data_IF_999504392782
#
_entry.id   IF_999504392782
#
_cell.length_a   1.000
_cell.length_b   1.000
_cell.length_c   1.000
_cell.angle_alpha   90.00
_cell.angle_beta   90.00
_cell.angle_gamma   90.00
#
_symmetry.space_group_name_H-M   'P 1'
#
loop_
_entity.id
_entity.type
_entity.pdbx_description
1 polymer ?
#
# COMPACT_ATOMS: atom_id res chain seq x y z
N UNK A 1 -20.13 -0.28 2.13
CA UNK A 1 -18.68 0.08 3.03
C UNK A 1 -18.21 1.63 2.95
N UNK A 2 -18.64 2.46 4.02
CA UNK A 2 -18.20 3.54 3.77
C UNK A 2 -16.75 4.11 4.11
N UNK A 3 -15.80 3.83 3.11
CA UNK A 3 -14.68 4.42 2.98
C UNK A 3 -14.83 5.98 2.95
N UNK A 4 -14.64 6.63 3.22
CA UNK A 4 -14.91 8.15 3.08
C UNK A 4 -14.00 8.27 2.60
N UNK A 5 -12.83 8.24 0.79
CA UNK A 5 -12.25 8.83 0.79
C UNK A 5 -12.45 9.79 -0.64
N UNK A 6 -11.62 10.90 -1.08
CA UNK A 6 -12.19 12.13 -1.91
C UNK A 6 -11.95 11.16 -3.08
N UNK A 7 -12.71 11.62 -4.08
CA UNK A 7 -12.56 10.83 -5.43
C UNK A 7 -11.83 11.73 -6.43
N UNK A 8 -10.79 11.07 -6.74
CA UNK A 8 -9.35 11.55 -7.48
C UNK A 8 -9.40 11.13 -8.68
N UNK A 9 -9.21 12.21 -9.98
CA UNK A 9 -9.08 11.27 -11.69
C UNK A 9 -7.62 10.53 -11.69
N UNK A 10 -8.19 9.45 -12.29
CA UNK A 10 -6.66 8.84 -13.03
C UNK A 10 -6.43 9.34 -13.76
N UNK A 11 -4.93 9.22 -14.25
CA UNK A 11 -4.51 9.53 -15.96
C UNK A 11 -5.09 8.42 -16.76
N UNK A 12 -5.90 7.01 -16.23
CA UNK A 12 -6.79 6.62 -17.34
C UNK A 12 -7.95 6.90 -17.32
N UNK A 13 -8.51 8.19 -17.29
CA UNK A 13 -9.83 8.96 -17.59
C UNK A 13 -10.47 8.34 -16.17
N UNK A 14 -10.56 7.34 -15.22
CA UNK A 14 -11.40 6.78 -14.25
C UNK A 14 -11.56 7.61 -13.40
N UNK A 15 -12.57 7.61 -12.32
CA UNK A 15 -12.29 8.38 -11.06
C UNK A 15 -12.13 7.10 -10.20
N UNK A 16 -11.31 7.32 -8.73
CA UNK A 16 -11.48 6.43 -7.72
C UNK A 16 -10.84 5.08 -8.03
N UNK A 17 -9.63 5.16 -9.02
CA UNK A 17 -8.34 4.17 -8.89
C UNK A 17 -7.90 3.92 -8.29
N UNK A 18 -7.55 2.58 -6.93
CA UNK A 18 -6.64 2.10 -6.22
C UNK A 18 -5.48 2.81 -6.78
N UNK A 19 -4.36 2.56 -7.72
CA UNK A 19 -3.04 3.59 -7.62
C UNK A 19 -3.54 4.89 -7.18
N UNK A 20 -4.43 5.57 -7.23
CA UNK A 20 -4.34 7.13 -7.16
C UNK A 20 -3.90 7.32 -5.09
N UNK A 21 -4.39 6.11 -4.89
CA UNK A 21 -4.45 5.84 -2.86
C UNK A 21 -3.28 5.24 -2.75
N UNK A 22 -2.78 3.97 -3.03
CA UNK A 22 -2.50 3.40 -2.47
C UNK A 22 -0.90 2.86 -3.08
N UNK A 23 -0.57 3.85 -3.77
CA UNK A 23 0.75 4.61 -4.38
C UNK A 23 1.81 5.08 -3.43
N UNK A 24 3.00 5.44 -3.58
CA UNK A 24 3.54 6.20 -2.56
C UNK A 24 3.33 7.44 -3.22
N UNK A 25 2.48 8.15 -4.34
CA UNK A 25 1.95 9.05 -4.93
C UNK A 25 0.94 9.52 -4.36
N UNK A 26 0.10 8.59 -4.30
CA UNK A 26 -1.62 8.55 -3.62
C UNK A 26 -0.89 8.57 -2.17
N UNK A 27 -0.63 7.99 -1.59
CA UNK A 27 -0.18 8.46 -0.08
C UNK A 27 0.35 9.58 0.10
N UNK A 28 1.09 10.30 -0.18
CA UNK A 28 1.39 11.52 -0.13
C UNK A 28 0.16 13.02 -0.42
N UNK A 29 -0.67 12.27 -1.69
CA UNK A 29 -1.54 13.35 -2.01
C UNK A 29 -2.64 13.15 -1.25
N UNK A 30 -3.16 12.09 -0.61
CA UNK A 30 -4.13 12.03 0.86
C UNK A 30 -3.57 12.84 1.97
N UNK A 31 -2.35 12.81 2.25
CA UNK A 31 -1.97 13.45 3.49
C UNK A 31 -1.99 15.03 2.85
N UNK A 32 -1.73 15.21 1.88
CA UNK A 32 -1.81 16.61 1.44
C UNK A 32 -3.31 17.27 1.66
N UNK A 33 -4.54 16.37 1.17
CA UNK A 33 -5.66 16.70 1.43
C UNK A 33 -6.37 16.63 2.67
N UNK A 34 -5.95 15.66 3.45
CA UNK A 34 -6.69 15.83 4.43
C UNK A 34 -6.00 17.07 5.40
N UNK A 35 -4.60 16.97 5.91
CA UNK A 35 -3.71 18.53 6.31
C UNK A 35 -3.33 19.40 5.59
N UNK A 36 -3.18 19.76 4.58
CA UNK A 36 -2.90 20.93 3.87
C UNK A 36 -1.66 21.14 3.94
N UNK A 37 -0.26 19.62 4.25
CA UNK A 37 0.82 19.64 4.00
C UNK A 37 1.79 18.71 2.78
N UNK A 38 2.16 19.70 1.75
CA UNK A 38 2.48 19.26 0.20
C UNK A 38 3.95 18.17 0.89
N UNK A 39 3.62 16.96 1.95
CA UNK A 39 4.78 16.32 1.93
C UNK A 39 4.82 14.94 1.00
N UNK A 40 6.47 14.66 1.06
CA UNK A 40 6.37 12.98 -0.08
C UNK A 40 6.19 11.89 1.32
N UNK A 41 6.19 10.99 0.37
CA UNK A 41 5.80 9.39 1.48
C UNK A 41 6.89 9.52 2.55
N UNK A 42 8.67 9.54 1.71
CA UNK A 42 9.67 9.46 3.36
C UNK A 42 9.12 10.32 4.22
N UNK A 43 8.94 11.64 4.02
CA UNK A 43 9.03 12.36 5.12
C UNK A 43 7.55 11.95 6.32
N UNK A 44 6.49 11.79 5.61
CA UNK A 44 5.11 11.59 6.50
C UNK A 44 5.90 10.41 7.28
N UNK A 45 6.23 8.96 6.87
CA UNK A 45 6.81 8.12 7.13
C UNK A 45 8.03 8.26 8.29
N UNK A 46 8.84 9.47 7.83
CA UNK A 46 9.85 9.71 8.77
C UNK A 46 9.21 10.48 9.78
N UNK A 47 8.21 11.25 9.87
CA UNK A 47 6.65 11.88 10.95
C UNK A 47 6.22 10.90 12.09
N UNK A 48 5.49 9.47 11.35
CA UNK A 48 5.32 8.84 11.50
C UNK A 48 6.13 8.12 12.76
N UNK A 49 7.39 7.68 12.12
CA UNK A 49 8.47 7.44 13.11
C UNK A 49 8.81 7.98 14.76
N UNK A 50 8.96 9.08 14.20
CA UNK A 50 9.32 10.25 15.33
C UNK A 50 7.57 10.34 16.42
N UNK A 51 6.13 9.93 15.24
CA UNK A 51 5.02 9.78 16.68
C UNK A 51 4.58 10.75 16.70
N UNK A 52 4.61 11.27 15.25
CA UNK A 52 3.44 12.52 14.91
C UNK A 52 2.28 11.77 14.48
N UNK A 53 1.39 12.85 15.47
CA UNK A 53 -0.46 12.33 15.89
C UNK A 53 -1.00 12.51 14.16
N UNK A 54 -0.62 13.41 13.58
CA UNK A 54 -1.45 13.00 11.84
C UNK A 54 -0.92 12.55 10.93
N UNK A 55 0.59 12.16 11.11
CA UNK A 55 1.76 11.19 10.34
C UNK A 55 0.73 9.51 10.68
N UNK A 56 0.56 9.11 12.10
CA UNK A 56 0.15 7.95 12.38
C UNK A 56 -1.68 7.59 12.27
N UNK A 57 -2.59 9.09 12.49
CA UNK A 57 -3.79 9.14 12.07
C UNK A 57 -3.89 8.74 10.24
N UNK A 58 -2.72 9.18 9.86
CA UNK A 58 -2.80 9.00 8.43
C UNK A 58 -2.65 7.62 7.97
N UNK A 59 -1.44 6.73 8.56
CA UNK A 59 -0.81 5.53 8.46
C UNK A 59 -2.02 4.89 8.73
N UNK A 60 -2.09 4.33 9.97
CA UNK A 60 -3.73 4.33 10.35
C UNK A 60 -4.76 3.71 8.35
N UNK A 61 -5.31 4.91 8.28
CA UNK A 61 -6.74 5.24 6.80
C UNK A 61 -5.99 4.43 6.35
N UNK A 62 -4.68 4.67 5.88
CA UNK A 62 -3.95 4.00 4.38
C UNK A 62 -3.71 2.79 4.57
N UNK A 63 -3.48 2.01 6.14
CA UNK A 63 -3.17 0.61 6.08
C UNK A 63 -5.21 -0.30 6.01
N UNK A 64 -6.01 0.61 6.92
CA UNK A 64 -6.99 0.13 6.95
C UNK A 64 -7.91 0.02 5.21
N UNK A 65 -6.86 1.02 4.12
CA UNK A 65 -7.63 0.87 2.80
C UNK A 65 -7.13 -0.19 2.30
N UNK A 66 -5.73 -0.02 2.57
CA UNK A 66 -5.09 -1.23 2.15
C UNK A 66 -5.37 -2.48 2.31
N UNK A 67 -5.49 -3.22 3.54
CA UNK A 67 -6.23 -4.25 4.40
C UNK A 67 -7.73 -4.62 3.12
N UNK A 68 -8.47 -3.36 3.21
CA UNK A 68 -9.78 -3.61 2.56
C UNK A 68 -9.45 -3.66 1.27
N UNK A 69 -8.40 -3.45 0.43
CA UNK A 69 -8.22 -3.58 -1.21
C UNK A 69 -7.23 -4.82 -1.14
N UNK A 70 -6.47 -5.07 -0.59
CA UNK A 70 -6.16 -6.89 -0.94
C UNK A 70 -7.28 -7.80 0.03
N UNK A 71 -8.07 -7.48 0.52
CA UNK A 71 -8.73 -8.23 1.40
C UNK A 71 -9.66 -8.94 0.22
N UNK A 72 -9.88 -7.94 -0.28
CA UNK A 72 -11.10 -8.47 -1.63
C UNK A 72 -10.49 -9.12 -2.99
N UNK A 73 -8.86 -8.57 -3.22
CA UNK A 73 -7.68 -9.72 -4.12
C UNK A 73 -7.27 -10.99 -3.30
N UNK A 74 -7.38 -11.07 -2.30
CA UNK A 74 -6.73 -12.32 -1.35
C UNK A 74 -8.37 -13.47 -1.30
N UNK A 75 -9.43 -12.90 -1.20
CA UNK A 75 -10.72 -13.95 -1.67
C UNK A 75 -10.47 -14.19 -2.12
N UNK A 76 -10.44 -13.86 -3.85
CA UNK A 76 -10.26 -14.11 -5.12
C UNK A 76 -8.72 -15.11 -5.27
N UNK A 77 -8.05 -14.92 -5.21
CA UNK A 77 -6.56 -15.92 -5.62
C UNK A 77 -6.58 -16.80 -4.39
N UNK A 78 -6.04 -16.14 -3.24
CA UNK A 78 -6.16 -17.58 -2.10
C UNK A 78 -4.96 -17.53 -2.21
N UNK A 79 -3.47 -17.33 -1.82
CA UNK A 79 -2.18 -16.84 -2.25
C UNK A 79 -1.76 -17.63 -0.82
N UNK A 80 -0.67 -18.00 -0.57
CA UNK A 80 -0.01 -18.45 0.65
C UNK A 80 1.49 -17.55 1.14
N UNK A 81 1.47 -16.47 0.27
CA UNK A 81 2.63 -15.64 0.23
C UNK A 81 2.13 -14.32 -0.91
N UNK A 82 2.19 -13.25 -0.20
CA UNK A 82 2.38 -11.56 -0.44
C UNK A 82 3.17 -11.02 -0.91
N UNK A 83 3.63 -10.46 -1.97
CA UNK A 83 5.20 -9.90 -1.89
C UNK A 83 4.57 -8.60 -2.52
N UNK A 84 5.50 -7.70 -1.62
CA UNK A 84 5.42 -6.52 -1.25
C UNK A 84 6.45 -5.70 -2.14
N UNK A 85 6.38 -4.60 -3.34
CA UNK A 85 7.27 -4.09 -3.92
C UNK A 85 7.27 -2.71 -4.00
N UNK A 86 8.15 -2.17 -4.97
CA UNK A 86 7.79 -0.54 -4.94
C UNK A 86 8.46 0.32 -4.19
N UNK A 87 8.32 1.23 -4.14
CA UNK A 87 8.49 2.63 -3.57
C UNK A 87 8.19 2.73 -2.25
N UNK A 88 6.54 1.90 -1.88
CA UNK A 88 6.17 1.97 -0.48
C UNK A 88 6.71 0.71 0.32
N UNK A 89 7.62 0.43 -0.50
CA UNK A 89 8.22 -1.76 0.39
C UNK A 89 9.33 -1.51 1.35
N UNK A 90 9.60 -0.32 1.74
CA UNK A 90 10.58 0.18 2.35
C UNK A 90 9.90 0.51 3.85
N UNK A 91 8.65 1.03 3.87
CA UNK A 91 7.90 1.29 4.81
C UNK A 91 7.47 0.06 5.58
N UNK A 92 7.88 -0.30 6.78
CA UNK A 92 8.03 -1.86 7.72
C UNK A 92 6.22 -1.68 8.30
N UNK A 93 5.73 -0.88 8.86
CA UNK A 93 4.37 -0.91 8.91
C UNK A 93 3.25 -1.83 8.00
N UNK A 94 3.47 -1.59 6.53
CA UNK A 94 3.00 -2.50 5.28
C UNK A 94 3.38 -3.97 5.99
N UNK A 95 4.47 -4.48 6.09
CA UNK A 95 4.60 -5.70 6.78
C UNK A 95 4.28 -6.38 7.78
N UNK A 96 4.42 -5.42 8.81
CA UNK A 96 4.21 -5.55 10.13
C UNK A 96 2.42 -6.00 10.85
N UNK A 97 1.98 -4.41 9.80
CA UNK A 97 0.49 -4.26 10.66
C UNK A 97 -0.44 -4.91 10.20
N UNK A 98 -0.04 -5.12 8.45
CA UNK A 98 -1.14 -5.07 7.58
C UNK A 98 -1.57 -6.31 8.12
N UNK A 99 -0.95 -7.69 8.38
CA UNK A 99 -1.34 -8.67 8.81
C UNK A 99 -2.32 -9.06 9.58
N UNK A 100 -2.54 -8.37 10.97
CA UNK A 100 -3.65 -8.31 11.96
C UNK A 100 -4.68 -7.22 11.32
N UNK A 101 -4.74 -6.91 10.62
CA UNK A 101 -6.37 -6.11 10.00
C UNK A 101 -6.39 -7.10 9.02
N UNK A 102 -6.23 -7.85 8.10
CA UNK A 102 -6.86 -8.82 6.77
C UNK A 102 -7.75 -9.67 7.27
N UNK A 103 -7.71 -9.96 8.62
CA UNK A 103 -8.87 -11.25 9.12
C UNK A 103 -10.08 -9.89 9.27
N UNK A 104 -10.19 -9.09 9.20
CA UNK A 104 -11.42 -8.41 9.45
C UNK A 104 -12.53 -8.43 7.53
N UNK A 105 -11.62 -8.55 6.71
CA UNK A 105 -11.38 -8.42 5.36
C UNK A 105 -11.67 -9.68 4.92
N UNK A 106 -11.37 -10.52 5.56
CA UNK A 106 -11.43 -12.09 4.82
C UNK A 106 -12.60 -12.82 5.37
N UNK A 107 -12.84 -14.10 4.38
CA UNK A 107 -13.89 -15.00 5.01
C UNK A 107 -13.28 -15.80 6.21
N UNK A 108 -14.10 -16.34 7.26
CA UNK A 108 -13.82 -16.86 8.75
C UNK A 108 -12.79 -17.95 8.61
N UNK A 109 -12.87 -18.69 7.19
CA UNK A 109 -12.15 -19.94 7.20
C UNK A 109 -10.80 -19.42 6.50
N UNK A 110 -10.34 -18.24 5.62
CA UNK A 110 -9.46 -18.10 5.38
C UNK A 110 -8.46 -18.35 5.73
N UNK A 111 -6.66 -17.97 5.47
CA UNK A 111 -5.83 -18.02 6.05
C UNK A 111 -4.99 -16.69 5.51
N UNK A 112 -4.72 -16.05 6.99
CA UNK A 112 -3.63 -14.72 6.40
C UNK A 112 -2.56 -15.73 5.50
N UNK A 113 -2.63 -14.88 4.56
CA UNK A 113 -1.21 -15.46 3.65
C UNK A 113 0.31 -14.22 4.28
N UNK A 114 1.58 -15.04 4.23
CA UNK A 114 3.03 -14.63 4.84
C UNK A 114 2.48 -13.43 4.04
N UNK A 115 3.01 -11.83 4.38
CA UNK A 115 3.63 -10.54 3.94
C UNK A 115 4.66 -10.56 4.06
N UNK A 116 5.25 -10.64 2.84
CA UNK A 116 7.12 -10.37 3.06
C UNK A 116 7.46 -8.92 1.95
N UNK A 117 8.61 -8.19 2.10
CA UNK A 117 9.07 -7.52 0.98
C UNK A 117 10.23 -8.00 0.05
N UNK A 118 9.78 -7.41 -0.52
CA UNK A 118 10.19 -8.21 -1.96
C UNK A 118 12.22 -7.70 -2.35
N UNK A 119 12.97 -8.79 -2.25
CA UNK A 119 14.18 -8.52 -2.37
C UNK A 119 14.55 -7.19 -2.68
N UNK A 120 14.55 -6.54 -3.86
CA UNK A 120 15.26 -5.49 -4.54
C UNK A 120 14.23 -4.37 -4.18
N UNK A 121 13.48 -3.79 -3.63
CA UNK A 121 12.58 -2.89 -3.10
C UNK A 121 11.97 -2.63 -4.53
N UNK A 122 12.19 -1.54 -4.48
CA UNK A 122 11.91 -0.50 -5.73
C UNK A 122 12.45 -0.74 -7.09
N UNK A 123 13.80 -1.35 -7.20
CA UNK A 123 14.52 -1.67 -8.46
C UNK A 123 14.35 -3.03 -9.06
N UNK A 124 13.03 -3.65 -8.59
CA UNK A 124 12.72 -5.05 -8.88
C UNK A 124 12.28 -5.08 -10.32
N UNK A 125 11.43 -3.99 -10.88
CA UNK A 125 11.05 -3.99 -12.29
C UNK A 125 12.61 -3.69 -13.42
N UNK A 126 13.16 -2.85 -12.90
CA UNK A 126 14.05 -2.42 -13.83
C UNK A 126 15.31 -3.93 -13.59
N UNK A 127 15.54 -4.59 -12.64
CA UNK A 127 15.87 -5.45 -12.74
C UNK A 127 15.55 -6.84 -13.64
N UNK A 128 14.69 -7.11 -13.17
CA UNK A 128 13.97 -8.22 -13.81
C UNK A 128 13.69 -7.87 -15.87
N UNK A 129 13.73 -6.59 -16.09
CA UNK A 129 13.72 -6.14 -17.51
C UNK A 129 15.08 -6.37 -18.18
N UNK A 130 16.27 -6.25 -17.39
CA UNK A 130 17.55 -6.37 -17.32
C UNK A 130 18.30 -7.74 -17.72
N UNK A 131 17.29 -8.87 -17.36
CA UNK A 131 17.09 -9.99 -17.35
C UNK A 131 16.58 -10.81 -18.46
N UNK A 132 15.58 -10.00 -19.00
CA UNK A 132 15.09 -10.40 -20.09
C UNK A 132 15.99 -11.09 -21.41
N UNK A 133 16.98 -10.56 -21.64
CA UNK A 133 18.30 -10.53 -22.62
C UNK A 133 18.85 -11.86 -22.03
N UNK A 134 18.95 -12.52 -21.07
CA UNK A 134 19.96 -13.35 -20.43
C UNK A 134 19.83 -14.67 -20.78
N UNK A 135 18.16 -14.80 -21.33
CA UNK A 135 17.79 -16.29 -21.15
C UNK A 135 17.35 -16.61 -22.70
N UNK A 136 18.20 -15.90 -23.58
CA UNK A 136 18.92 -16.47 -25.00
C UNK A 136 20.00 -17.93 -24.99
#
# INVERSE_FOLDING_TARGET
>A
MGLDFPLRRCGCGQLGCIENYLSGRGFAWLYQHYYHQPLQAPEIISLWEQGDEQARAHVERYLDLLAVCLGNILTIVDPDLVVIGGGLSNFTAITTDLADRLPRHLLPVARVPRIERARHGDAGGMRGAAFLHLTD
#
